data_IF_948653050272
#
_entry.id   IF_948653050272
#
_cell.length_a   1.000
_cell.length_b   1.000
_cell.length_c   1.000
_cell.angle_alpha   90.00
_cell.angle_beta   90.00
_cell.angle_gamma   90.00
#
_symmetry.space_group_name_H-M   'P 1'
#
loop_
_entity.id
_entity.type
_entity.pdbx_description
1 polymer ?
#
# COMPACT_ATOMS: atom_id res chain seq x y z
N UNK A 1 -9.35 41.73 -9.08
CA UNK A 1 -8.74 40.32 -9.64
C UNK A 1 -9.76 39.21 -10.23
N UNK A 2 -8.98 38.88 -11.51
CA UNK A 2 -9.40 37.40 -12.15
C UNK A 2 -9.36 36.15 -11.85
N UNK A 3 -10.31 35.11 -11.94
CA UNK A 3 -10.49 34.12 -11.10
C UNK A 3 -8.87 33.32 -11.20
N UNK A 4 -8.77 33.45 -12.72
CA UNK A 4 -7.37 33.23 -13.33
C UNK A 4 -5.93 33.74 -12.50
N UNK A 5 -6.17 34.63 -11.97
CA UNK A 5 -5.01 35.33 -11.28
C UNK A 5 -4.78 34.90 -10.26
N UNK A 6 -5.94 34.55 -9.53
CA UNK A 6 -5.92 34.05 -8.42
C UNK A 6 -5.66 32.47 -7.99
N UNK A 7 -5.83 31.55 -9.08
CA UNK A 7 -5.40 30.43 -9.62
C UNK A 7 -3.79 30.05 -9.96
N UNK A 8 -3.25 31.15 -10.67
CA UNK A 8 -1.93 30.99 -10.72
C UNK A 8 -1.00 31.38 -9.75
N UNK A 9 -1.69 32.32 -8.49
CA UNK A 9 -1.20 32.47 -7.22
C UNK A 9 -0.92 31.24 -6.57
N UNK A 10 -2.32 30.63 -6.68
CA UNK A 10 -2.26 29.11 -5.64
C UNK A 10 -1.19 28.11 -6.53
N UNK A 11 -1.52 27.94 -7.80
CA UNK A 11 -0.19 26.87 -8.42
C UNK A 11 1.01 27.38 -8.23
N UNK A 12 1.55 28.31 -8.46
CA UNK A 12 2.68 29.16 -8.26
C UNK A 12 3.47 29.21 -6.63
N UNK A 13 2.64 28.12 -5.76
CA UNK A 13 2.90 27.97 -4.46
C UNK A 13 3.54 26.39 -4.66
N UNK A 14 2.83 25.74 -5.44
CA UNK A 14 3.40 24.07 -5.68
C UNK A 14 4.36 23.81 -5.87
N UNK A 15 4.59 22.94 -5.40
CA UNK A 15 6.20 22.19 -5.90
C UNK A 15 5.64 21.47 -7.44
N UNK A 16 7.22 21.62 -7.87
CA UNK A 16 7.26 21.29 -9.65
C UNK A 16 6.16 20.07 -9.78
N UNK A 17 6.77 18.68 -8.94
CA UNK A 17 6.29 17.85 -9.13
C UNK A 17 5.02 17.66 -8.86
N UNK A 18 4.10 18.23 -8.12
CA UNK A 18 2.46 18.17 -8.31
C UNK A 18 2.11 19.82 -8.99
N UNK A 19 2.75 20.50 -9.42
CA UNK A 19 2.09 21.25 -10.27
C UNK A 19 2.47 19.99 -11.84
N UNK A 20 3.01 19.54 -11.99
CA UNK A 20 2.90 18.53 -12.99
C UNK A 20 1.81 17.55 -12.63
N UNK A 21 1.44 16.66 -12.09
CA UNK A 21 0.37 16.42 -11.62
C UNK A 21 -0.85 16.58 -11.95
N UNK A 22 -0.91 18.23 -11.09
CA UNK A 22 -1.74 18.86 -11.37
C UNK A 22 -1.88 19.19 -13.44
N UNK A 23 -1.78 19.91 -14.25
CA UNK A 23 -1.34 20.38 -14.97
C UNK A 23 -1.80 18.71 -15.81
N UNK A 24 -1.06 17.45 -15.73
CA UNK A 24 -1.53 16.46 -16.61
C UNK A 24 -2.70 16.11 -15.98
N UNK A 25 -4.05 16.55 -14.77
CA UNK A 25 -4.87 16.18 -15.17
C UNK A 25 -5.87 17.06 -15.12
N UNK A 26 -5.12 18.43 -15.39
CA UNK A 26 -5.91 19.43 -16.18
C UNK A 26 -6.42 19.35 -17.80
N UNK A 27 -5.13 19.19 -18.13
CA UNK A 27 -5.06 18.50 -20.03
C UNK A 27 -5.62 17.14 -20.35
N UNK A 28 -6.03 16.50 -18.95
CA UNK A 28 -6.36 14.52 -19.87
C UNK A 28 -7.95 14.79 -20.31
N UNK A 29 -8.08 14.18 -21.37
CA UNK A 29 -9.04 14.31 -22.49
C UNK A 29 -9.15 15.75 -23.23
N UNK A 30 -8.53 16.55 -23.30
CA UNK A 30 -8.22 17.57 -24.59
C UNK A 30 -7.75 17.48 -25.24
N UNK A 31 -8.16 17.27 -26.35
CA UNK A 31 -7.65 17.13 -27.56
C UNK A 31 -6.47 18.06 -28.03
N UNK A 32 -6.77 19.67 -27.63
CA UNK A 32 -5.89 20.38 -28.55
C UNK A 32 -4.49 20.56 -26.96
N UNK A 33 -4.78 19.76 -25.81
CA UNK A 33 -3.79 19.92 -24.81
C UNK A 33 -2.72 18.12 -25.29
N UNK A 34 -2.76 17.59 -26.01
CA UNK A 34 -2.26 16.53 -25.76
C UNK A 34 -0.89 16.31 -25.48
N UNK A 35 -0.17 17.00 -26.46
CA UNK A 35 1.37 17.45 -26.10
C UNK A 35 1.86 17.65 -24.73
N UNK A 36 1.19 18.70 -23.99
CA UNK A 36 1.02 18.91 -22.87
C UNK A 36 0.99 18.32 -21.89
N UNK A 37 0.02 17.04 -21.88
CA UNK A 37 -0.79 16.45 -20.91
C UNK A 37 0.58 15.56 -21.37
N UNK A 38 1.17 14.80 -22.21
CA UNK A 38 2.08 14.03 -22.00
C UNK A 38 3.89 14.12 -21.40
N UNK A 39 4.12 15.66 -21.35
CA UNK A 39 5.41 16.17 -21.00
C UNK A 39 4.74 16.39 -19.45
N UNK A 40 3.84 16.67 -19.41
CA UNK A 40 3.30 16.82 -17.66
C UNK A 40 3.34 15.30 -17.04
N UNK A 41 2.87 14.01 -17.84
CA UNK A 41 3.09 12.98 -16.97
C UNK A 41 3.94 12.74 -16.80
N UNK A 42 5.23 13.04 -18.24
CA UNK A 42 6.27 12.44 -18.02
C UNK A 42 7.50 13.06 -16.80
N UNK A 43 7.12 14.26 -16.92
CA UNK A 43 7.76 15.15 -15.93
C UNK A 43 7.00 14.77 -14.51
N UNK A 44 6.44 14.45 -13.87
CA UNK A 44 5.64 14.05 -13.13
C UNK A 44 6.22 12.60 -12.85
N UNK A 45 5.98 11.64 -13.67
CA UNK A 45 7.04 10.30 -13.80
C UNK A 45 8.12 10.16 -13.39
N UNK A 46 9.12 11.40 -13.06
CA UNK A 46 10.50 11.62 -13.37
C UNK A 46 11.07 12.09 -12.24
N UNK A 47 10.30 13.76 -11.95
CA UNK A 47 10.38 13.96 -10.39
C UNK A 47 9.67 13.55 -9.60
N UNK A 48 8.50 12.57 -9.55
CA UNK A 48 7.73 11.68 -8.73
C UNK A 48 8.60 10.80 -8.20
N UNK A 49 9.83 10.30 -8.83
CA UNK A 49 10.20 8.40 -8.44
C UNK A 49 11.74 9.19 -7.30
N UNK A 50 11.02 10.21 -5.87
CA UNK A 50 11.88 9.98 -4.86
C UNK A 50 11.00 8.68 -4.41
N UNK A 51 11.51 7.38 -4.64
CA UNK A 51 10.49 6.31 -3.86
C UNK A 51 10.87 6.38 -2.35
N UNK A 52 9.24 7.14 -1.60
CA UNK A 52 8.87 6.27 -0.61
C UNK A 52 8.06 5.35 -0.71
N UNK A 53 8.92 4.19 -1.44
CA UNK A 53 8.00 2.76 -1.12
C UNK A 53 9.81 2.56 -0.50
N UNK A 54 9.97 2.07 0.49
CA UNK A 54 10.96 0.88 1.35
C UNK A 54 11.15 0.27 -0.25
N UNK A 55 12.64 0.15 -0.56
CA UNK A 55 13.22 -0.50 -1.72
C UNK A 55 13.64 -2.15 -0.69
N UNK A 56 12.31 -2.84 -0.93
CA UNK A 56 12.40 -4.03 -0.59
C UNK A 56 12.68 -4.74 -2.15
N UNK A 57 14.39 -5.04 -2.16
CA UNK A 57 14.94 -5.63 -3.01
C UNK A 57 14.51 -7.16 -2.85
N UNK A 58 14.31 -7.53 -3.67
CA UNK A 58 14.23 -9.35 -3.49
C UNK A 58 15.40 -9.78 -3.46
N UNK A 59 15.81 -9.98 -2.41
CA UNK A 59 17.51 -10.79 -1.97
C UNK A 59 17.86 -11.87 -2.77
N UNK A 60 17.12 -11.79 -4.17
CA UNK A 60 17.42 -13.31 -5.07
C UNK A 60 18.50 -12.38 -5.76
N UNK A 61 19.38 -13.39 -5.51
CA UNK A 61 21.11 -12.93 -6.22
C UNK A 61 20.81 -13.99 -7.73
N UNK A 62 20.72 -13.42 -8.56
CA UNK A 62 20.53 -14.15 -9.86
C UNK A 62 22.23 -14.92 -10.19
N UNK A 63 21.97 -16.32 -9.37
CA UNK A 63 23.12 -17.40 -9.95
C UNK A 63 22.99 -17.10 -11.66
N UNK A 64 24.23 -17.08 -11.95
CA UNK A 64 24.58 -17.26 -13.50
C UNK A 64 24.88 -18.52 -14.02
N UNK A 65 23.89 -18.93 -14.32
CA UNK A 65 24.15 -20.08 -15.57
C UNK A 65 22.74 -21.04 -15.69
N UNK A 66 22.28 -21.04 -16.96
CA UNK A 66 21.89 -22.49 -17.87
C UNK A 66 20.74 -21.40 -18.72
N UNK A 67 20.69 -21.98 -19.86
CA UNK A 67 20.43 -21.54 -21.22
C UNK A 67 18.62 -21.51 -21.64
N UNK A 68 18.46 -20.72 -22.98
CA UNK A 68 16.91 -20.25 -22.80
C UNK A 68 16.16 -21.76 -23.72
N UNK A 69 14.99 -21.59 -23.79
CA UNK A 69 13.99 -22.36 -24.44
C UNK A 69 12.65 -23.19 -23.67
N UNK A 70 11.62 -23.03 -23.83
CA UNK A 70 10.42 -22.87 -24.71
C UNK A 70 9.18 -22.38 -24.40
N UNK A 71 8.47 -21.43 -24.52
CA UNK A 71 6.93 -21.24 -25.09
C UNK A 71 6.29 -22.83 -24.91
N UNK A 72 5.18 -23.09 -23.84
CA UNK A 72 4.56 -23.71 -24.19
C UNK A 72 3.00 -22.82 -24.31
N UNK A 73 2.64 -23.29 -25.26
CA UNK A 73 0.73 -23.21 -26.25
C UNK A 73 0.29 -23.22 -25.04
N UNK A 74 -1.83 -23.43 -25.23
CA UNK A 74 -2.34 -23.50 -24.68
C UNK A 74 -3.13 -24.66 -24.84
N UNK A 75 -3.02 -25.50 -23.75
CA UNK A 75 -4.17 -26.97 -23.54
C UNK A 75 -5.54 -26.69 -23.53
N UNK A 76 -6.26 -27.21 -24.64
CA UNK A 76 -7.70 -27.53 -24.69
C UNK A 76 -8.38 -27.91 -23.50
N UNK A 77 -9.79 -27.21 -23.39
CA UNK A 77 -10.89 -27.71 -22.44
C UNK A 77 -11.40 -28.36 -23.29
N UNK A 78 -11.95 -30.02 -22.88
CA UNK A 78 -13.38 -30.62 -23.27
C UNK A 78 -13.86 -31.63 -22.17
N UNK A 79 -14.47 -31.00 -21.60
CA UNK A 79 -15.96 -31.00 -21.30
C UNK A 79 -16.45 -32.78 -21.14
N UNK A 80 -16.92 -32.54 -20.40
CA UNK A 80 -17.90 -34.07 -20.02
C UNK A 80 -19.01 -34.05 -18.33
N UNK A 81 -19.57 -33.54 -18.20
CA UNK A 81 -20.96 -32.94 -17.55
C UNK A 81 -21.42 -34.48 -16.60
N UNK A 82 -23.09 -33.86 -16.02
CA UNK A 82 -23.13 -33.29 -15.24
C UNK A 82 -23.55 -34.04 -14.08
N UNK A 83 -23.22 -33.79 -12.51
CA UNK A 83 -24.14 -34.15 -11.47
C UNK A 83 -23.99 -33.34 -9.93
N UNK A 84 -25.22 -33.01 -9.82
CA UNK A 84 -24.89 -32.21 -8.93
C UNK A 84 -25.74 -33.23 -7.67
N UNK A 85 -24.60 -32.78 -6.38
CA UNK A 85 -25.05 -33.12 -5.58
C UNK A 85 -24.22 -32.80 -4.01
N UNK A 86 -24.06 -32.00 -3.13
CA UNK A 86 -23.73 -31.81 -1.82
C UNK A 86 -22.23 -31.01 -2.02
N UNK A 87 -22.02 -29.87 -1.65
CA UNK A 87 -21.32 -29.63 -0.79
C UNK A 87 -20.81 -30.88 0.20
N UNK A 88 -19.31 -30.92 -0.52
CA UNK A 88 -18.89 -32.27 0.94
C UNK A 88 -18.33 -31.36 2.33
N UNK A 89 -19.43 -31.72 3.30
CA UNK A 89 -19.31 -31.20 4.78
C UNK A 89 -17.85 -32.02 4.64
N UNK A 90 -16.90 -31.88 5.11
CA UNK A 90 -15.63 -32.68 5.87
C UNK A 90 -16.63 -33.78 6.82
N UNK A 91 -16.07 -35.18 6.69
CA UNK A 91 -16.20 -35.45 7.89
C UNK A 91 -15.71 -35.43 8.68
N UNK A 92 -16.33 -35.12 10.24
CA UNK A 92 -16.06 -34.93 11.92
C UNK A 92 -15.62 -36.61 11.76
N UNK A 93 -13.70 -36.39 12.12
CA UNK A 93 -12.87 -37.36 12.70
C UNK A 93 -12.13 -37.75 12.03
N UNK A 94 -11.82 -37.68 10.74
CA UNK A 94 -10.78 -38.22 9.63
C UNK A 94 -9.74 -37.39 10.08
N UNK A 95 -8.28 -38.15 10.74
CA UNK A 95 -7.44 -37.44 10.35
C UNK A 95 -6.93 -37.17 9.41
N UNK A 96 -6.52 -35.71 8.47
CA UNK A 96 -6.37 -35.49 7.03
C UNK A 96 -4.67 -36.01 7.24
N UNK A 97 -4.20 -36.90 6.15
CA UNK A 97 -3.18 -37.39 6.33
C UNK A 97 -1.99 -36.81 6.25
N UNK A 98 -0.61 -36.13 7.06
CA UNK A 98 0.35 -34.66 7.02
C UNK A 98 0.55 -35.31 5.97
N UNK A 99 0.21 -34.14 4.71
CA UNK A 99 0.61 -33.85 3.82
C UNK A 99 2.32 -33.15 4.15
N UNK A 100 2.86 -33.35 2.86
CA UNK A 100 4.26 -32.29 3.07
C UNK A 100 4.44 -31.34 3.28
N UNK A 101 5.62 -30.80 4.01
CA UNK A 101 5.62 -29.60 4.29
C UNK A 101 4.31 -28.47 4.63
N UNK A 102 3.60 -29.62 5.23
CA UNK A 102 2.54 -28.47 5.82
C UNK A 102 0.65 -28.25 4.86
N UNK A 103 1.31 -28.85 3.37
CA UNK A 103 0.05 -28.87 2.79
C UNK A 103 -0.45 -30.36 2.35
N UNK A 104 -1.55 -30.43 2.16
CA UNK A 104 -2.41 -31.40 1.67
C UNK A 104 -2.53 -32.41 0.40
N UNK A 105 -2.31 -33.14 0.20
CA UNK A 105 -2.15 -33.84 -1.07
C UNK A 105 -2.49 -33.21 -2.26
N UNK A 106 -3.68 -32.57 -2.07
CA UNK A 106 -4.12 -31.87 -3.00
C UNK A 106 -3.27 -30.46 -3.51
N UNK A 107 -2.41 -30.55 -2.69
CA UNK A 107 -1.81 -28.86 -2.71
C UNK A 107 -2.58 -27.39 -2.07
N UNK A 108 -3.51 -28.22 -1.08
CA UNK A 108 -3.59 -26.96 -0.16
C UNK A 108 -3.56 -27.05 1.51
N UNK A 109 -3.15 -25.65 1.30
CA UNK A 109 -2.25 -25.63 2.99
C UNK A 109 -3.32 -26.27 4.15
N UNK A 110 -2.64 -26.63 5.23
CA UNK A 110 -3.21 -27.57 6.21
C UNK A 110 -3.40 -26.23 7.27
N UNK A 111 -4.65 -26.30 8.23
CA UNK A 111 -4.62 -25.43 8.95
C UNK A 111 -3.35 -24.95 10.16
N UNK A 112 -2.63 -25.87 10.64
CA UNK A 112 -1.79 -26.10 11.57
C UNK A 112 -0.48 -25.19 10.52
N UNK A 113 -0.21 -25.31 9.19
CA UNK A 113 0.74 -24.62 8.39
C UNK A 113 0.52 -23.09 8.23
N UNK A 114 -0.88 -22.81 7.77
CA UNK A 114 -1.28 -21.17 8.08
C UNK A 114 -0.98 -21.04 9.40
N UNK A 115 -1.58 -21.39 10.59
CA UNK A 115 -1.33 -20.80 11.93
C UNK A 115 -0.40 -20.88 12.22
N UNK A 116 0.96 -21.34 12.39
CA UNK A 116 2.23 -21.32 12.27
C UNK A 116 2.37 -20.46 11.81
N UNK A 117 2.25 -20.28 10.20
CA UNK A 117 3.14 -19.07 9.91
C UNK A 117 2.27 -17.52 10.04
N UNK A 118 0.89 -17.43 10.25
CA UNK A 118 0.20 -16.08 11.30
C UNK A 118 1.37 -15.69 12.52
N UNK A 119 1.81 -16.87 13.39
CA UNK A 119 2.36 -16.98 14.43
C UNK A 119 3.27 -16.33 14.50
N UNK A 120 4.34 -17.23 13.75
CA UNK A 120 5.44 -16.82 13.19
C UNK A 120 5.76 -15.26 12.74
N UNK A 121 4.90 -15.00 11.65
CA UNK A 121 4.77 -13.72 11.24
C UNK A 121 4.48 -12.69 12.28
N UNK A 122 3.85 -12.83 13.29
CA UNK A 122 2.87 -11.91 13.74
C UNK A 122 4.20 -11.49 15.20
N UNK A 123 4.30 -12.83 15.79
CA UNK A 123 5.79 -12.75 16.43
C UNK A 123 6.74 -11.40 15.49
N UNK A 124 7.10 -12.31 14.42
CA UNK A 124 8.53 -10.94 13.85
C UNK A 124 7.74 -9.68 14.00
N UNK A 125 6.65 -9.59 13.69
CA UNK A 125 6.26 -8.13 13.47
C UNK A 125 6.06 -6.96 14.82
N UNK A 126 6.05 -7.85 15.58
CA UNK A 126 6.06 -7.35 17.24
C UNK A 126 7.07 -6.84 18.19
N UNK A 127 8.17 -8.28 17.30
CA UNK A 127 9.48 -7.64 17.84
C UNK A 127 10.16 -6.29 16.39
N UNK A 128 9.95 -6.12 15.20
CA UNK A 128 10.17 -4.95 14.42
C UNK A 128 9.74 -3.70 15.04
N UNK A 129 8.87 -3.93 15.28
CA UNK A 129 8.33 -2.49 15.83
C UNK A 129 8.16 -1.84 17.52
N UNK A 130 8.97 -2.87 18.05
CA UNK A 130 10.12 -1.95 18.67
C UNK A 130 11.41 -2.27 18.67
N UNK A 131 12.10 -2.63 17.75
CA UNK A 131 13.33 -2.35 17.04
C UNK A 131 12.86 -0.80 16.23
N UNK A 132 12.22 -0.23 15.25
CA UNK A 132 11.67 0.75 14.95
C UNK A 132 11.64 1.96 15.72
N UNK A 133 11.15 1.28 16.65
CA UNK A 133 11.23 2.39 17.52
C UNK A 133 12.07 3.22 18.39
N UNK A 134 13.11 2.56 18.79
CA UNK A 134 14.45 2.38 19.32
C UNK A 134 15.71 2.89 17.87
N UNK A 135 15.38 2.61 16.88
CA UNK A 135 15.63 4.02 15.78
C UNK A 135 16.03 5.36 16.03
N UNK A 136 16.79 6.21 15.70
CA UNK A 136 16.95 7.59 15.83
C UNK A 136 16.07 8.23 14.87
N UNK A 137 15.75 7.76 13.94
CA UNK A 137 14.23 7.70 12.63
C UNK A 137 12.72 7.54 13.63
N UNK A 138 12.87 6.59 14.35
CA UNK A 138 11.62 6.15 14.95
C UNK A 138 10.87 6.91 15.97
N UNK A 139 12.41 7.30 17.09
CA UNK A 139 12.01 8.29 18.41
C UNK A 139 11.51 9.94 17.48
N UNK A 140 12.43 10.12 16.42
CA UNK A 140 12.08 11.60 15.50
C UNK A 140 10.64 11.65 15.05
N UNK A 141 9.99 10.38 14.70
CA UNK A 141 8.39 10.57 14.67
C UNK A 141 7.19 10.56 15.83
N UNK A 142 7.83 9.83 16.41
CA UNK A 142 7.57 10.23 18.14
C UNK A 142 6.83 11.55 18.88
N UNK A 143 8.31 11.62 18.66
CA UNK A 143 7.74 13.18 19.11
C UNK A 143 7.67 14.03 18.36
N UNK A 144 7.48 14.23 16.82
CA UNK A 144 6.37 15.05 16.48
C UNK A 144 4.72 14.38 16.53
N UNK A 145 4.65 13.22 16.79
CA UNK A 145 3.29 13.10 17.00
C UNK A 145 3.18 13.53 18.39
N UNK A 146 3.90 13.45 19.55
CA UNK A 146 3.72 13.86 20.45
C UNK A 146 3.13 15.60 20.62
N UNK A 147 4.44 16.38 19.73
CA UNK A 147 3.72 17.81 19.40
C UNK A 147 2.49 18.04 18.97
N UNK A 148 2.27 17.02 17.93
CA UNK A 148 0.93 17.45 17.27
C UNK A 148 -0.49 17.45 18.62
N UNK A 149 0.04 16.13 19.55
CA UNK A 149 -0.96 15.75 20.59
C UNK A 149 -1.07 16.92 21.26
N UNK A 150 0.04 17.15 21.84
CA UNK A 150 -0.11 18.43 22.85
C UNK A 150 -0.50 19.85 22.19
N UNK A 151 -0.24 20.03 21.29
CA UNK A 151 -1.00 21.28 20.01
C UNK A 151 -2.26 21.27 20.21
N UNK A 152 -2.90 20.24 19.36
CA UNK A 152 -4.21 19.73 19.56
C UNK A 152 -4.80 19.68 20.85
N UNK A 153 -4.32 19.50 22.21
CA UNK A 153 -5.02 19.84 23.23
C UNK A 153 -4.75 20.90 23.71
N UNK A 154 -4.22 21.95 23.72
CA UNK A 154 -3.82 22.89 23.86
C UNK A 154 -4.56 23.69 23.18
N UNK A 155 -5.03 23.81 21.77
CA UNK A 155 -6.14 24.11 20.78
C UNK A 155 -7.72 24.19 21.52
N UNK A 156 -7.68 22.68 22.05
CA UNK A 156 -9.13 22.38 22.47
C UNK A 156 -9.43 23.01 23.80
N UNK A 157 -7.97 23.23 24.59
CA UNK A 157 -8.70 24.00 25.97
C UNK A 157 -8.88 25.78 25.80
N UNK A 158 -8.50 25.75 24.58
CA UNK A 158 -8.20 27.29 24.39
C UNK A 158 -9.81 27.61 23.85
N UNK A 159 -10.56 26.97 23.06
CA UNK A 159 -11.58 26.49 22.48
C UNK A 159 -12.79 26.26 23.62
N UNK A 160 -12.49 25.84 24.88
CA UNK A 160 -12.87 25.17 25.81
C UNK A 160 -13.48 26.81 27.04
N UNK A 161 -11.87 27.15 27.18
CA UNK A 161 -11.90 28.77 27.64
C UNK A 161 -12.81 29.78 26.34
N UNK A 162 -12.58 30.34 25.64
CA UNK A 162 -13.77 30.95 24.60
C UNK A 162 -14.67 30.74 24.61
N UNK A 163 -15.45 29.47 25.13
CA UNK A 163 -16.80 29.58 24.89
C UNK A 163 -17.28 29.66 26.40
N UNK A 164 -16.15 28.97 27.60
CA UNK A 164 -17.08 29.85 28.75
C UNK A 164 -16.73 31.13 29.16
N UNK A 165 -16.23 32.21 28.77
CA UNK A 165 -16.28 33.13 28.86
C UNK A 165 -16.94 34.23 28.33
N UNK A 166 -17.43 33.80 26.89
CA UNK A 166 -18.51 34.33 26.22
C UNK A 166 -19.76 34.25 26.78
N UNK A 167 -20.39 33.44 27.66
CA UNK A 167 -21.46 33.37 28.41
C UNK A 167 -21.40 34.08 29.66
N UNK A 168 -20.38 34.61 30.18
CA UNK A 168 -20.13 35.55 31.25
C UNK A 168 -20.28 37.38 31.19
N UNK A 169 -20.76 37.30 30.07
CA UNK A 169 -20.75 38.98 29.82
C UNK A 169 -21.83 39.15 29.14
#
# INVERSE_FOLDING_TARGET
MSIAEDLVSELAKLPDAELAAVVARASDGRAGLSALHEVAAAVAATVGHAPDYIDVTPDTDPAPGSPPLAVPVTSDQVEGGPAGAGLPLPPVGIPIAPGIGGYTTSGVPTFESVRDKVEQRYGTAQGMDELDRQTPAGRSVEEQWDARQKTARERLEQIRKSMHGNDSD
#
